data_IF_329748188270
#
_entry.id   IF_329748188270
#
_cell.length_a   1.000
_cell.length_b   1.000
_cell.length_c   1.000
_cell.angle_alpha   90.00
_cell.angle_beta   90.00
_cell.angle_gamma   90.00
#
_symmetry.space_group_name_H-M   'P 1'
#
loop_
_entity.id
_entity.type
_entity.pdbx_description
1 polymer ?
#
# COMPACT_ATOMS: atom_id res chain seq x y z
N UNK A 1 -24.42 -9.87 23.42
CA UNK A 1 -22.99 -9.41 24.25
C UNK A 1 -22.16 -10.57 23.69
N UNK A 2 -21.29 -9.31 22.86
CA UNK A 2 -19.88 -10.28 22.49
C UNK A 2 -18.91 -9.95 23.49
N UNK A 3 -18.19 -11.13 23.90
CA UNK A 3 -17.40 -10.62 25.46
C UNK A 3 -16.38 -10.31 24.76
N UNK A 4 -15.63 -9.40 25.57
CA UNK A 4 -14.55 -9.22 25.66
C UNK A 4 -13.20 -9.99 25.51
N UNK A 5 -13.34 -10.81 25.64
CA UNK A 5 -12.66 -12.27 25.07
C UNK A 5 -11.90 -12.46 23.57
N UNK A 6 -12.84 -12.03 22.72
CA UNK A 6 -12.90 -12.18 21.35
C UNK A 6 -12.13 -11.01 20.59
N UNK A 7 -11.54 -10.05 21.00
CA UNK A 7 -11.12 -9.01 21.22
C UNK A 7 -9.02 -9.18 21.62
N UNK A 8 -9.10 -10.04 22.69
CA UNK A 8 -7.65 -10.76 22.80
C UNK A 8 -7.21 -11.85 21.91
N UNK A 9 -8.39 -12.77 21.12
CA UNK A 9 -7.98 -13.70 20.39
C UNK A 9 -7.43 -13.11 18.85
N UNK A 10 -8.03 -11.96 18.86
CA UNK A 10 -7.34 -11.30 17.58
C UNK A 10 -5.79 -11.03 17.79
N UNK A 11 -5.77 -10.67 18.74
CA UNK A 11 -4.20 -10.22 18.95
C UNK A 11 -3.34 -11.48 19.44
N UNK A 12 -3.76 -12.60 19.81
CA UNK A 12 -2.44 -13.90 19.54
C UNK A 12 -2.78 -14.36 18.23
N UNK A 13 -3.53 -14.09 17.48
CA UNK A 13 -3.49 -14.55 15.86
C UNK A 13 -2.87 -13.27 15.21
N UNK A 14 -2.21 -12.12 15.70
CA UNK A 14 -1.57 -11.05 15.64
C UNK A 14 -0.28 -11.05 15.92
N UNK A 15 0.32 -12.06 17.12
CA UNK A 15 1.34 -12.87 17.12
C UNK A 15 1.76 -13.51 16.83
N UNK A 16 1.10 -14.43 15.50
CA UNK A 16 1.51 -15.48 14.81
C UNK A 16 1.90 -14.34 13.45
N UNK A 17 1.65 -13.35 13.04
CA UNK A 17 2.51 -12.01 12.39
C UNK A 17 3.33 -11.35 12.86
N UNK A 18 4.75 -11.28 12.60
CA UNK A 18 5.66 -11.41 13.02
C UNK A 18 5.65 -9.69 12.98
N UNK A 19 5.19 -8.63 13.85
CA UNK A 19 5.10 -7.93 14.19
C UNK A 19 6.50 -6.89 14.43
N UNK A 20 7.90 -7.49 15.07
CA UNK A 20 8.90 -6.92 14.49
C UNK A 20 9.43 -6.88 13.39
N UNK A 21 9.39 -7.55 11.94
CA UNK A 21 9.30 -7.40 10.62
C UNK A 21 8.82 -5.73 10.48
N UNK A 22 7.74 -5.65 10.55
CA UNK A 22 6.76 -4.39 10.28
C UNK A 22 7.69 -3.13 10.74
N UNK A 23 7.45 -3.73 12.46
CA UNK A 23 8.58 -2.66 13.14
C UNK A 23 10.03 -2.22 12.49
N UNK A 24 10.93 -3.10 12.27
CA UNK A 24 12.30 -3.38 11.14
C UNK A 24 12.15 -2.75 10.05
N UNK A 25 10.66 -2.69 9.24
CA UNK A 25 10.80 -1.86 8.08
C UNK A 25 10.61 -0.45 8.32
N UNK A 26 9.97 -0.22 9.77
CA UNK A 26 9.50 1.49 9.85
C UNK A 26 10.62 2.03 10.02
N UNK A 27 11.56 0.95 10.76
CA UNK A 27 12.94 1.53 11.65
C UNK A 27 14.31 1.53 10.34
N UNK A 28 13.86 1.30 9.68
CA UNK A 28 14.58 1.12 8.55
C UNK A 28 15.99 2.68 7.98
N UNK A 29 17.02 1.98 8.33
CA UNK A 29 17.80 2.89 7.63
C UNK A 29 17.43 4.04 6.33
N UNK A 30 17.04 5.05 6.13
CA UNK A 30 17.32 5.58 4.58
C UNK A 30 17.78 7.33 4.50
N UNK A 31 18.38 7.77 3.22
CA UNK A 31 18.90 8.60 3.11
C UNK A 31 18.29 9.16 1.83
N UNK A 32 17.92 10.99 1.64
CA UNK A 32 18.00 11.49 0.33
C UNK A 32 18.54 12.49 0.13
N UNK A 33 19.04 12.48 -0.79
CA UNK A 33 19.94 13.65 -0.99
C UNK A 33 19.23 14.55 -2.07
N UNK A 34 18.69 15.92 -1.89
CA UNK A 34 17.82 16.71 -2.11
C UNK A 34 18.91 17.58 -2.83
N UNK A 35 19.25 18.20 -4.02
CA UNK A 35 19.92 18.25 -4.58
C UNK A 35 19.44 19.81 -5.65
N UNK A 36 20.40 20.60 -5.73
CA UNK A 36 19.56 21.49 -6.86
C UNK A 36 19.49 23.17 -6.20
N UNK A 37 18.70 23.91 -7.11
CA UNK A 37 18.70 25.64 -6.90
C UNK A 37 17.78 25.79 -5.07
N UNK A 38 18.55 26.44 -4.48
CA UNK A 38 18.09 26.54 -2.98
C UNK A 38 16.66 26.46 -2.56
N UNK A 39 16.19 27.80 -3.67
CA UNK A 39 14.51 27.27 -3.57
C UNK A 39 13.86 26.40 -3.94
N UNK A 40 14.36 25.72 -4.87
CA UNK A 40 13.65 24.08 -5.45
C UNK A 40 13.49 23.42 -4.37
N UNK A 41 15.07 22.87 -3.56
CA UNK A 41 15.30 22.37 -2.90
C UNK A 41 14.59 22.68 -1.07
N UNK A 42 14.63 23.99 -1.10
CA UNK A 42 13.97 24.50 0.17
C UNK A 42 12.15 24.05 0.42
N UNK A 43 12.11 24.42 -0.85
CA UNK A 43 10.13 23.92 -1.32
C UNK A 43 10.12 22.75 -1.01
N UNK A 44 10.63 21.75 -1.82
CA UNK A 44 11.10 20.25 -1.33
C UNK A 44 10.91 20.30 -0.26
N UNK A 45 11.76 20.46 0.27
CA UNK A 45 12.08 20.34 2.08
C UNK A 45 10.88 20.46 2.69
N UNK A 46 10.40 21.36 2.57
CA UNK A 46 9.21 22.18 3.22
C UNK A 46 7.65 21.30 3.02
N UNK A 47 7.74 21.03 1.48
CA UNK A 47 6.26 20.24 1.51
C UNK A 47 6.65 18.84 2.03
N UNK A 48 7.75 18.16 1.75
CA UNK A 48 8.14 16.71 2.89
C UNK A 48 8.10 17.00 4.27
N UNK A 49 8.06 17.97 4.81
CA UNK A 49 7.98 18.18 6.14
C UNK A 49 6.32 19.17 6.49
N UNK A 50 5.72 19.19 5.88
CA UNK A 50 4.41 19.47 5.74
C UNK A 50 3.57 18.42 6.57
N UNK A 51 2.60 18.43 7.17
CA UNK A 51 1.60 17.41 7.32
C UNK A 51 1.10 17.01 8.74
N UNK A 52 0.54 16.55 9.00
CA UNK A 52 -0.28 15.64 10.35
C UNK A 52 0.75 15.07 11.13
N UNK A 53 1.21 15.66 12.05
CA UNK A 53 2.31 15.25 13.45
C UNK A 53 2.04 15.40 14.51
N UNK A 54 1.28 14.37 15.25
CA UNK A 54 1.06 14.30 16.25
C UNK A 54 1.40 14.17 17.29
N UNK A 55 2.41 12.90 17.06
CA UNK A 55 3.31 12.27 17.71
C UNK A 55 4.70 12.76 17.68
N UNK A 56 4.94 13.75 16.54
CA UNK A 56 6.17 14.45 16.48
C UNK A 56 6.97 14.24 16.08
N UNK A 57 8.43 14.57 15.77
CA UNK A 57 9.51 14.15 14.45
C UNK A 57 9.98 12.70 15.41
N UNK A 58 10.37 12.06 14.53
CA UNK A 58 10.70 10.29 14.60
C UNK A 58 12.01 10.39 14.05
N UNK A 59 13.27 9.53 14.98
CA UNK A 59 14.29 9.77 14.34
C UNK A 59 15.23 11.21 13.86
N UNK A 60 16.57 11.07 13.04
CA UNK A 60 16.85 11.44 12.05
C UNK A 60 16.14 11.84 10.89
N UNK A 61 16.10 13.33 10.89
CA UNK A 61 15.42 13.35 9.35
C UNK A 61 16.49 12.94 8.27
N UNK A 62 16.02 11.99 7.34
CA UNK A 62 16.65 11.75 6.06
C UNK A 62 16.85 12.50 5.02
N UNK A 63 16.24 13.77 5.09
CA UNK A 63 16.73 14.88 3.77
C UNK A 63 17.99 15.46 4.01
N UNK A 64 18.69 15.24 3.55
CA UNK A 64 19.83 16.09 3.22
C UNK A 64 19.92 17.21 2.15
N UNK A 65 19.74 18.60 2.44
CA UNK A 65 20.04 19.48 1.56
C UNK A 65 20.99 20.19 0.77
N UNK A 66 21.45 19.70 -0.39
CA UNK A 66 22.58 20.16 -1.24
C UNK A 66 22.70 21.34 -2.21
N UNK A 67 23.12 21.95 -1.87
CA UNK A 67 22.84 23.58 -3.14
C UNK A 67 23.94 23.19 -4.15
N UNK A 68 23.78 23.69 -5.55
CA UNK A 68 24.42 23.41 -6.32
C UNK A 68 26.05 23.84 -6.24
N UNK A 69 26.15 24.97 -6.13
CA UNK A 69 27.57 25.18 -4.81
C UNK A 69 27.91 24.27 -4.10
N UNK A 70 27.97 23.45 -3.38
CA UNK A 70 28.38 22.40 -2.76
C UNK A 70 27.90 20.89 -3.18
N UNK A 71 28.09 20.68 -4.46
CA UNK A 71 27.99 18.88 -5.07
C UNK A 71 29.05 18.59 -4.90
N UNK A 72 29.95 19.21 -5.43
CA UNK A 72 31.57 18.76 -5.14
C UNK A 72 31.87 18.36 -3.37
N UNK A 73 31.75 19.28 -2.67
CA UNK A 73 32.48 18.67 -1.60
C UNK A 73 31.16 17.75 -0.40
N UNK A 74 30.38 18.09 -1.22
CA UNK A 74 28.94 16.95 -0.56
C UNK A 74 28.80 15.67 -1.62
N UNK A 75 29.87 15.13 -2.85
CA UNK A 75 29.72 13.96 -2.95
C UNK A 75 29.68 12.73 -2.45
N UNK A 76 30.25 12.97 -1.71
CA UNK A 76 29.83 11.24 -0.46
C UNK A 76 28.90 11.29 -0.53
N UNK A 77 28.06 12.24 0.19
CA UNK A 77 26.27 12.04 0.96
C UNK A 77 25.64 11.78 -0.25
N UNK A 78 25.94 12.25 -1.43
CA UNK A 78 24.89 12.10 -2.60
C UNK A 78 25.38 10.80 -3.29
N UNK A 79 26.85 10.19 -3.43
CA UNK A 79 26.87 9.14 -3.41
C UNK A 79 26.01 7.87 -2.48
N UNK A 80 26.29 7.83 -1.15
CA UNK A 80 25.54 7.29 -0.19
C UNK A 80 24.09 6.98 -0.06
N UNK A 81 23.61 8.41 -0.67
CA UNK A 81 21.71 8.76 -0.72
C UNK A 81 21.69 7.21 -1.25
N UNK A 82 19.81 6.98 0.07
CA UNK A 82 18.95 5.85 -0.66
C UNK A 82 18.24 6.35 -1.72
N UNK A 83 17.86 7.55 -1.79
CA UNK A 83 16.81 8.34 -3.29
C UNK A 83 17.73 9.72 -3.52
N UNK A 84 17.88 10.28 -4.58
CA UNK A 84 18.02 11.42 -4.95
C UNK A 84 16.30 12.01 -5.82
N UNK A 85 16.70 13.58 -4.55
CA UNK A 85 15.69 14.37 -5.52
C UNK A 85 16.35 15.21 -5.73
N UNK A 86 15.89 15.86 -7.17
CA UNK A 86 16.62 16.90 -8.24
C UNK A 86 15.39 18.75 -8.29
N UNK A 87 15.95 19.15 -7.35
CA UNK A 87 15.20 20.44 -7.60
C UNK A 87 15.84 21.42 -7.94
N UNK A 88 14.46 21.76 -9.59
CA UNK A 88 14.87 22.68 -10.28
C UNK A 88 14.02 23.99 -10.14
N UNK A 89 14.89 25.24 -9.90
CA UNK A 89 13.97 26.51 -9.77
C UNK A 89 13.47 26.74 -11.92
N UNK A 90 12.69 26.11 -12.74
CA UNK A 90 12.39 26.71 -13.79
C UNK A 90 12.57 28.55 -14.28
N UNK A 91 12.24 29.21 -13.51
CA UNK A 91 12.23 30.74 -13.58
C UNK A 91 13.73 31.47 -13.37
N UNK A 92 14.95 30.49 -12.62
CA UNK A 92 16.04 30.77 -12.76
C UNK A 92 16.62 30.76 -13.75
N UNK A 93 18.09 31.69 -14.44
CA UNK A 93 18.90 31.26 -15.34
C UNK A 93 19.64 30.07 -14.79
N UNK A 94 20.39 29.68 -15.16
CA UNK A 94 21.40 28.69 -15.04
C UNK A 94 22.41 28.55 -15.68
N UNK A 95 23.62 29.21 -14.58
CA UNK A 95 24.87 29.53 -15.32
C UNK A 95 25.64 28.05 -15.55
N UNK A 96 26.89 27.59 -16.26
CA UNK A 96 27.45 26.88 -16.63
C UNK A 96 28.08 25.98 -15.59
N UNK A 97 28.69 26.82 -14.84
CA UNK A 97 29.15 26.39 -13.46
C UNK A 97 27.72 25.40 -12.83
N UNK A 98 26.83 26.11 -12.75
CA UNK A 98 25.94 25.07 -12.27
C UNK A 98 25.12 23.91 -12.85
N UNK A 99 25.27 24.03 -14.25
CA UNK A 99 25.14 23.38 -15.59
C UNK A 99 26.01 21.87 -15.02
N UNK A 100 27.30 22.33 -14.83
CA UNK A 100 28.16 21.04 -14.69
C UNK A 100 28.48 20.46 -13.16
N UNK A 101 27.34 21.42 -12.58
CA UNK A 101 27.17 21.04 -10.81
C UNK A 101 26.05 19.28 -10.80
N UNK A 102 25.70 20.05 -11.67
CA UNK A 102 24.30 18.52 -12.10
C UNK A 102 25.08 17.48 -13.14
N UNK A 103 26.00 17.68 -13.71
CA UNK A 103 26.83 16.41 -14.61
C UNK A 103 27.28 15.91 -13.81
N UNK A 104 28.02 16.20 -12.20
CA UNK A 104 28.78 15.30 -11.23
C UNK A 104 27.50 14.80 -10.21
N UNK A 105 26.29 14.92 -10.65
CA UNK A 105 25.27 13.47 -10.22
C UNK A 105 25.36 12.13 -10.60
N UNK A 106 26.03 11.34 -10.08
CA UNK A 106 25.94 9.97 -10.17
C UNK A 106 24.37 9.28 -9.87
N UNK A 107 23.97 9.01 -10.78
CA UNK A 107 22.72 8.24 -11.06
C UNK A 107 22.38 6.81 -10.62
N UNK A 108 22.76 6.38 -9.37
CA UNK A 108 22.93 4.90 -9.25
C UNK A 108 21.36 4.47 -8.19
N UNK A 109 20.80 5.30 -7.99
CA UNK A 109 19.59 5.05 -7.23
C UNK A 109 18.46 5.69 -7.93
N UNK A 110 17.23 5.36 -7.15
CA UNK A 110 15.84 5.94 -7.45
C UNK A 110 15.94 7.93 -7.17
N UNK A 111 15.74 8.16 -9.08
CA UNK A 111 15.81 9.55 -8.63
C UNK A 111 14.83 10.20 -8.99
N UNK A 112 14.31 11.71 -8.69
CA UNK A 112 13.17 12.56 -9.28
C UNK A 112 13.54 13.37 -9.92
N UNK A 113 13.25 13.65 -10.47
CA UNK A 113 13.27 15.43 -11.06
C UNK A 113 11.94 16.53 -10.13
N UNK A 114 12.31 17.93 -9.49
CA UNK A 114 11.29 18.37 -9.31
C UNK A 114 11.38 19.73 -9.52
N UNK A 115 10.32 19.97 -11.02
CA UNK A 115 10.84 21.30 -11.12
C UNK A 115 9.52 22.27 -11.22
N UNK A 116 10.11 23.59 -10.07
CA UNK A 116 9.41 24.22 -9.64
C UNK A 116 8.78 25.67 -10.38
N UNK A 117 8.03 25.86 -10.62
CA UNK A 117 7.20 27.11 -11.60
C UNK A 117 6.70 26.54 -12.78
N UNK A 118 8.03 25.79 -13.81
CA UNK A 118 7.75 25.84 -15.03
C UNK A 118 7.69 24.00 -15.55
N UNK A 119 7.01 23.37 -16.25
CA UNK A 119 7.57 21.88 -17.12
C UNK A 119 8.60 21.52 -17.53
N UNK A 120 9.29 23.03 -18.21
CA UNK A 120 10.58 22.50 -19.06
C UNK A 120 11.91 22.57 -18.10
N UNK A 121 12.82 22.38 -18.48
CA UNK A 121 13.76 22.42 -17.82
C UNK A 121 15.16 23.59 -18.64
N UNK A 122 15.58 24.32 -17.38
CA UNK A 122 16.49 25.85 -18.12
C UNK A 122 17.33 25.05 -19.25
N UNK A 123 17.45 25.68 -20.23
CA UNK A 123 18.77 25.36 -21.05
C UNK A 123 19.85 25.28 -20.98
N UNK A 124 20.77 24.84 -21.26
CA UNK A 124 21.83 24.02 -20.45
C UNK A 124 22.04 23.29 -19.94
N UNK A 125 21.22 22.61 -19.05
CA UNK A 125 20.59 21.49 -18.49
C UNK A 125 20.58 20.46 -19.39
N UNK A 126 21.06 19.24 -19.35
CA UNK A 126 21.03 18.23 -19.65
C UNK A 126 21.02 16.67 -18.33
N UNK A 127 19.98 16.28 -18.81
CA UNK A 127 19.76 15.29 -16.79
C UNK A 127 19.54 13.74 -18.62
N UNK A 128 20.18 12.46 -17.90
CA UNK A 128 19.68 11.23 -18.62
C UNK A 128 17.93 11.28 -18.94
N UNK A 129 17.61 10.45 -19.66
CA UNK A 129 16.39 10.27 -20.05
C UNK A 129 15.12 9.89 -19.59
N UNK A 130 16.10 9.09 -18.69
CA UNK A 130 15.32 8.01 -17.17
C UNK A 130 14.85 8.67 -16.54
N UNK A 131 15.50 10.22 -16.04
CA UNK A 131 15.59 10.83 -14.86
C UNK A 131 14.63 11.92 -15.29
N UNK A 132 14.87 12.46 -16.53
CA UNK A 132 14.05 13.19 -17.38
C UNK A 132 12.57 12.83 -17.31
N UNK A 133 12.06 11.38 -17.43
CA UNK A 133 11.05 11.07 -17.43
C UNK A 133 10.39 10.91 -16.16
N UNK A 134 10.90 10.88 -15.29
CA UNK A 134 10.21 11.02 -13.62
C UNK A 134 10.56 11.92 -13.42
N UNK A 135 10.23 13.19 -13.71
CA UNK A 135 9.49 14.66 -13.07
C UNK A 135 8.47 14.68 -12.85
N UNK A 136 8.28 16.08 -11.60
CA UNK A 136 7.26 16.27 -11.23
C UNK A 136 7.24 17.35 -11.26
N UNK A 137 5.96 18.33 -11.77
CA UNK A 137 6.14 19.85 -11.55
C UNK A 137 4.88 20.16 -10.58
N UNK A 138 5.75 21.25 -9.90
CA UNK A 138 5.38 22.00 -8.86
C UNK A 138 5.13 23.32 -9.29
N UNK A 139 4.15 23.74 -10.13
CA UNK A 139 3.49 25.04 -10.48
C UNK A 139 3.73 26.13 -9.28
N UNK A 140 2.73 25.69 -8.42
CA UNK A 140 3.23 26.69 -7.42
C UNK A 140 2.60 25.96 -6.25
N UNK A 141 3.98 26.44 -4.93
CA UNK A 141 4.34 25.33 -4.06
C UNK A 141 3.04 25.61 -2.76
N UNK A 142 2.41 26.41 -2.92
CA UNK A 142 1.26 27.15 -1.93
C UNK A 142 -0.21 26.69 -2.58
N UNK A 143 -0.31 25.65 -3.96
CA UNK A 143 -1.22 24.77 -4.18
C UNK A 143 -1.85 24.05 -3.01
N UNK A 144 -3.01 23.59 -2.84
CA UNK A 144 -3.87 22.59 -2.06
C UNK A 144 -3.04 20.92 -2.48
N UNK A 145 -2.73 21.00 -3.70
CA UNK A 145 -2.77 19.78 -4.34
C UNK A 145 -0.91 19.52 -4.65
N UNK A 146 0.02 20.63 -4.33
CA UNK A 146 1.49 20.47 -4.43
C UNK A 146 1.89 19.21 -3.25
N UNK A 147 1.41 19.71 -2.19
CA UNK A 147 2.20 18.13 -1.29
C UNK A 147 1.73 16.92 -1.44
N UNK A 148 0.51 16.56 -1.78
CA UNK A 148 -0.10 15.63 -2.41
C UNK A 148 0.88 15.22 -4.22
N UNK A 149 1.05 15.53 -4.54
CA UNK A 149 1.74 15.48 -6.30
C UNK A 149 2.99 15.01 -5.71
N UNK A 150 3.98 15.64 -5.03
CA UNK A 150 5.14 15.54 -4.40
C UNK A 150 5.40 14.20 -3.95
N UNK A 151 4.29 14.10 -2.56
CA UNK A 151 4.44 12.97 -2.18
C UNK A 151 4.07 11.59 -3.03
N UNK A 152 3.35 12.29 -3.60
CA UNK A 152 3.10 10.60 -5.30
C UNK A 152 4.18 10.49 -5.97
N UNK A 153 4.97 11.20 -6.32
CA UNK A 153 6.55 11.39 -7.33
C UNK A 153 7.40 10.75 -6.19
N UNK A 154 7.24 11.09 -4.91
CA UNK A 154 8.29 10.25 -3.80
C UNK A 154 8.24 8.80 -3.80
N UNK A 155 6.49 8.25 -2.96
CA UNK A 155 6.16 7.11 -2.70
C UNK A 155 6.55 6.38 -3.89
N UNK A 156 6.13 6.66 -5.71
CA UNK A 156 6.49 6.12 -6.61
C UNK A 156 7.82 5.24 -6.77
N UNK A 157 9.07 6.11 -6.37
CA UNK A 157 10.20 6.03 -6.49
C UNK A 157 11.09 5.16 -5.63
N UNK A 158 10.50 5.90 -4.31
CA UNK A 158 10.99 5.09 -3.36
C UNK A 158 11.13 3.51 -3.16
N UNK A 159 11.90 2.44 -3.40
CA UNK A 159 11.99 0.86 -3.04
C UNK A 159 10.59 0.89 -1.49
N UNK A 160 9.42 -0.58 -2.06
CA UNK A 160 8.58 -0.39 -1.59
C UNK A 160 8.73 -1.14 0.12
N UNK A 161 9.89 -1.45 0.69
CA UNK A 161 10.48 -1.56 1.87
C UNK A 161 10.89 -0.55 2.46
N UNK A 162 11.08 0.68 2.11
CA UNK A 162 11.41 2.17 2.38
C UNK A 162 10.05 2.76 2.80
N UNK A 163 9.48 2.80 1.82
CA UNK A 163 7.74 3.63 1.72
C UNK A 163 7.04 4.00 3.06
N UNK A 164 6.96 2.36 4.17
CA UNK A 164 6.66 3.15 5.69
C UNK A 164 7.97 3.60 6.83
N UNK A 165 9.35 3.46 6.40
CA UNK A 165 10.35 4.05 7.43
C UNK A 165 10.11 5.52 6.61
N UNK A 166 10.03 5.94 5.44
CA UNK A 166 9.64 7.31 4.91
C UNK A 166 8.36 8.42 5.18
N UNK A 167 7.39 7.62 5.34
CA UNK A 167 6.30 8.42 6.25
C UNK A 167 6.23 8.18 7.26
N UNK A 168 7.32 7.62 7.87
CA UNK A 168 7.09 7.59 9.70
C UNK A 168 7.91 8.97 9.71
N UNK A 169 8.75 8.87 8.85
CA UNK A 169 10.07 9.96 9.39
C UNK A 169 9.45 11.77 8.71
N UNK A 170 8.99 11.58 7.43
CA UNK A 170 8.36 12.70 6.39
C UNK A 170 7.03 13.27 6.36
N UNK A 171 6.46 13.67 7.32
CA UNK A 171 4.80 14.13 7.64
C UNK A 171 4.62 14.61 6.59
N UNK A 172 4.88 14.76 5.57
CA UNK A 172 4.38 15.04 3.67
C UNK A 172 4.04 13.83 3.33
N UNK A 173 4.89 12.84 3.67
CA UNK A 173 4.33 11.64 2.91
C UNK A 173 3.28 10.70 3.46
N UNK A 174 2.44 10.99 4.79
CA UNK A 174 1.66 9.93 5.72
C UNK A 174 0.43 9.63 4.42
N UNK A 175 -0.02 10.97 4.50
CA UNK A 175 -1.68 11.24 4.42
C UNK A 175 -1.85 10.26 3.02
N UNK A 176 -0.81 10.18 1.60
CA UNK A 176 -0.77 9.41 0.54
C UNK A 176 -0.21 7.88 1.01
N UNK A 177 0.61 7.87 1.93
CA UNK A 177 0.97 6.05 2.21
C UNK A 177 0.02 5.68 3.12
N UNK A 178 -0.98 6.39 3.87
CA UNK A 178 -2.38 5.62 4.38
C UNK A 178 -2.99 5.70 3.66
N UNK A 179 -3.24 6.74 2.65
CA UNK A 179 -4.53 6.53 1.21
C UNK A 179 -4.34 4.84 0.66
N UNK A 180 -3.56 5.29 0.13
CA UNK A 180 -3.02 3.77 -0.92
C UNK A 180 -2.88 2.69 0.29
N UNK A 181 -2.26 2.45 1.71
CA UNK A 181 -2.42 1.12 2.61
C UNK A 181 -3.79 0.81 3.00
N UNK A 182 -4.85 1.66 2.94
CA UNK A 182 -6.17 1.69 3.30
C UNK A 182 -6.65 0.88 2.13
N UNK A 183 -6.89 1.58 0.41
CA UNK A 183 -6.74 1.11 -0.83
C UNK A 183 -6.52 -0.80 -1.43
N UNK A 184 -5.49 -0.48 -1.03
CA UNK A 184 -4.25 -1.92 -0.78
C UNK A 184 -4.92 -2.75 -0.14
N UNK A 185 -5.44 -2.55 1.41
CA UNK A 185 -5.95 -3.46 2.07
C UNK A 185 -7.44 -3.98 2.08
N UNK A 186 -8.38 -2.73 1.53
CA UNK A 186 -9.74 -2.55 1.26
C UNK A 186 -9.77 -4.05 -0.02
N UNK A 187 -9.19 -3.60 -1.39
CA UNK A 187 -8.84 -4.61 -2.12
C UNK A 187 -8.61 -5.67 -1.57
N UNK A 188 -7.65 -6.30 -1.03
CA UNK A 188 -7.26 -7.61 -0.39
C UNK A 188 -8.15 -8.58 -0.11
N UNK A 189 -8.85 -7.46 1.18
CA UNK A 189 -10.02 -8.16 1.39
C UNK A 189 -11.49 -8.30 0.69
N UNK A 190 -11.34 -7.49 0.20
CA UNK A 190 -12.80 -7.64 -1.14
C UNK A 190 -12.52 -9.27 -1.95
N UNK A 191 -10.97 -9.04 -2.54
CA UNK A 191 -10.76 -10.34 -3.31
C UNK A 191 -10.60 -11.70 -2.44
N UNK A 192 -10.17 -11.64 -1.34
CA UNK A 192 -10.76 -12.64 0.02
C UNK A 192 -12.09 -13.28 -0.38
N UNK A 193 -12.87 -12.03 0.21
CA UNK A 193 -13.96 -12.23 0.39
C UNK A 193 -14.66 -13.17 -0.68
N UNK A 194 -14.39 -12.68 -2.15
CA UNK A 194 -15.08 -13.04 -3.57
C UNK A 194 -14.23 -14.75 -3.44
N UNK A 195 -13.01 -14.69 -3.05
CA UNK A 195 -12.83 -16.14 -3.28
C UNK A 195 -13.88 -17.53 -2.80
N UNK A 196 -13.18 -16.70 -1.33
CA UNK A 196 -13.91 -17.53 0.23
C UNK A 196 -15.60 -17.66 -0.02
N UNK A 197 -16.53 -16.79 -0.84
CA UNK A 197 -17.79 -17.18 -1.20
C UNK A 197 -17.75 -18.38 -1.89
N UNK A 198 -16.80 -18.63 -2.79
CA UNK A 198 -17.19 -19.92 -4.06
C UNK A 198 -17.39 -21.34 -3.56
N UNK A 199 -16.70 -21.96 -2.20
CA UNK A 199 -17.00 -22.76 -1.44
C UNK A 199 -18.70 -22.73 -0.39
N UNK A 200 -18.66 -21.77 -0.42
CA UNK A 200 -19.65 -21.61 0.40
C UNK A 200 -21.24 -21.43 0.15
N UNK A 201 -21.42 -21.90 -1.29
CA UNK A 201 -22.32 -22.31 -1.74
C UNK A 201 -22.71 -23.42 -1.86
N UNK A 202 -21.54 -24.58 -1.07
CA UNK A 202 -21.87 -25.68 -0.55
C UNK A 202 -22.41 -25.85 0.84
N UNK A 203 -23.68 -26.45 1.72
CA UNK A 203 -24.31 -25.74 2.47
C UNK A 203 -23.28 -26.57 3.71
N UNK A 204 -22.22 -28.22 3.68
CA UNK A 204 -21.62 -27.92 4.70
C UNK A 204 -20.90 -28.02 5.23
N UNK A 205 -19.98 -26.75 4.18
CA UNK A 205 -18.65 -26.21 4.14
C UNK A 205 -19.00 -25.16 4.94
N UNK A 206 -19.75 -24.12 4.82
CA UNK A 206 -20.54 -22.80 4.89
C UNK A 206 -19.56 -22.15 6.68
N UNK A 207 -20.06 -23.04 7.84
CA UNK A 207 -19.75 -22.92 8.89
C UNK A 207 -17.91 -22.68 8.94
N UNK A 208 -17.30 -23.60 9.12
CA UNK A 208 -15.66 -23.29 8.90
C UNK A 208 -14.96 -22.52 8.09
N UNK A 209 -15.41 -21.85 6.84
CA UNK A 209 -15.03 -20.70 5.83
C UNK A 209 -15.44 -19.68 6.36
N UNK A 210 -16.75 -19.34 7.02
CA UNK A 210 -16.96 -18.10 7.70
C UNK A 210 -16.27 -17.55 8.83
N UNK A 211 -15.77 -18.48 10.01
CA UNK A 211 -14.67 -18.22 11.16
C UNK A 211 -13.67 -17.86 10.73
N UNK A 212 -12.97 -18.84 9.43
CA UNK A 212 -11.66 -18.52 8.97
C UNK A 212 -11.57 -16.76 8.19
N UNK A 213 -12.34 -16.68 7.74
CA UNK A 213 -12.68 -15.11 6.82
C UNK A 213 -12.85 -14.03 7.76
N UNK A 214 -13.50 -14.38 8.88
CA UNK A 214 -13.12 -13.50 10.08
C UNK A 214 -12.01 -13.35 9.87
N UNK A 215 -11.29 -13.95 10.65
CA UNK A 215 -9.69 -14.45 11.40
C UNK A 215 -8.56 -13.83 10.27
N UNK A 216 -8.91 -14.52 9.21
CA UNK A 216 -8.14 -13.65 8.39
C UNK A 216 -8.50 -11.77 7.79
N UNK A 217 -9.41 -11.53 7.48
CA UNK A 217 -9.47 -10.23 6.93
C UNK A 217 -9.45 -9.11 8.56
N UNK A 218 -9.56 -9.75 9.61
CA UNK A 218 -9.40 -9.04 10.74
C UNK A 218 -8.11 -8.93 10.68
N UNK A 219 -7.38 -9.82 10.70
CA UNK A 219 -5.58 -9.62 10.49
C UNK A 219 -5.12 -8.77 9.77
N UNK A 220 -5.77 -8.47 8.66
CA UNK A 220 -5.13 -7.65 7.57
C UNK A 220 -5.50 -6.17 8.02
N UNK A 221 -6.62 -5.85 8.33
CA UNK A 221 -7.22 -4.65 8.92
C UNK A 221 -6.50 -4.18 9.98
N UNK A 222 -5.87 -5.08 11.02
CA UNK A 222 -5.35 -4.63 12.47
C UNK A 222 -3.60 -4.97 11.71
N UNK A 223 -3.21 -5.41 10.68
CA UNK A 223 -1.84 -4.92 10.26
C UNK A 223 -2.25 -3.23 9.75
N UNK A 224 -2.83 -3.62 9.06
CA UNK A 224 -3.19 -2.07 8.48
C UNK A 224 -3.16 -1.25 8.95
N UNK A 225 -3.52 -1.01 10.21
CA UNK A 225 -4.04 0.11 11.59
C UNK A 225 -2.68 -0.05 12.11
N UNK A 226 -1.99 -1.07 12.29
CA UNK A 226 -0.55 -1.23 13.04
C UNK A 226 0.40 -0.48 11.97
N UNK A 227 0.95 -0.57 10.75
CA UNK A 227 1.80 0.03 9.88
C UNK A 227 1.21 1.94 9.59
N UNK A 228 -0.42 1.92 9.60
CA UNK A 228 -0.33 3.47 10.11
C UNK A 228 0.08 3.93 10.97
N UNK A 229 -0.42 3.70 12.47
CA UNK A 229 0.19 4.01 13.45
C UNK A 229 1.98 4.50 13.56
N UNK A 230 2.47 3.39 13.03
CA UNK A 230 4.02 3.45 12.77
C UNK A 230 3.98 4.67 11.62
N UNK A 231 3.47 4.84 10.93
CA UNK A 231 3.66 5.81 9.63
C UNK A 231 3.57 7.12 10.09
N UNK A 232 2.59 7.22 11.31
CA UNK A 232 2.45 8.33 11.75
C UNK A 232 3.43 8.59 13.41
N UNK A 233 4.18 8.01 13.54
CA UNK A 233 5.40 8.09 14.46
C UNK A 233 4.99 7.69 15.61
N UNK A 234 3.61 6.63 15.48
CA UNK A 234 4.04 6.21 16.94
C UNK A 234 4.76 5.23 17.43
N UNK A 235 4.41 5.00 19.17
CA UNK A 235 5.95 4.54 20.04
C UNK A 235 5.68 3.05 18.84
N UNK A 236 6.43 1.92 18.78
CA UNK A 236 7.08 0.82 18.23
C UNK A 236 6.13 0.02 19.56
N UNK A 237 6.08 -0.16 20.68
CA UNK A 237 5.73 -0.71 21.61
C UNK A 237 4.12 -0.38 21.73
N UNK A 238 3.39 0.19 20.39
CA UNK A 238 1.79 0.76 20.39
C UNK A 238 1.49 -0.50 20.20
N UNK A 239 1.72 -1.74 19.62
CA UNK A 239 0.84 -2.78 19.83
C UNK A 239 0.12 -2.95 21.31
N UNK A 240 0.86 -2.79 21.94
CA UNK A 240 0.03 -2.67 23.66
C UNK A 240 -1.05 -1.99 23.86
N UNK A 241 -1.09 -0.97 23.35
CA UNK A 241 -1.87 0.34 23.47
C UNK A 241 -3.02 0.23 22.44
N UNK A 242 -2.90 -0.58 21.32
CA UNK A 242 -4.03 -0.51 20.45
C UNK A 242 -5.31 -1.57 20.90
N UNK A 243 -5.24 -1.95 22.05
CA UNK A 243 -6.23 -2.26 22.44
C UNK A 243 -7.00 -1.20 23.65
N UNK A 244 -6.55 -0.31 23.83
CA UNK A 244 -6.84 0.70 24.79
C UNK A 244 -7.26 1.89 23.62
N UNK A 245 -7.39 2.16 22.39
CA UNK A 245 -7.51 2.48 21.48
C UNK A 245 -8.76 1.78 20.22
N UNK A 246 -8.74 0.70 20.52
CA UNK A 246 -10.02 -0.52 19.68
C UNK A 246 -10.89 0.08 19.80
N UNK A 247 -11.72 0.66 21.06
CA UNK A 247 -13.00 1.45 21.42
C UNK A 247 -12.50 2.46 20.89
N UNK A 248 -11.85 3.23 20.70
CA UNK A 248 -11.70 4.18 19.98
C UNK A 248 -11.67 4.72 18.69
N UNK A 249 -11.13 3.98 18.10
CA UNK A 249 -10.93 3.12 16.56
C UNK A 249 -12.35 2.61 16.26
N UNK A 250 -12.65 1.95 16.64
CA UNK A 250 -13.68 0.71 16.92
C UNK A 250 -14.79 0.39 18.06
N UNK A 251 -15.55 1.55 18.24
CA UNK A 251 -16.79 1.53 19.18
C UNK A 251 -17.46 0.01 18.72
N UNK A 252 -17.40 -0.99 19.00
CA UNK A 252 -17.29 -2.30 18.80
C UNK A 252 -19.30 -2.44 18.43
N UNK A 253 -20.00 -1.65 17.56
CA UNK A 253 -20.99 -0.87 17.28
C UNK A 253 -20.17 -0.91 15.37
N UNK A 254 -19.57 -0.98 15.19
CA UNK A 254 -19.19 -0.82 13.27
C UNK A 254 -18.99 -1.85 13.01
N UNK A 255 -18.96 -2.91 14.26
CA UNK A 255 -18.69 -4.26 13.58
C UNK A 255 -19.58 -5.16 13.85
N UNK A 256 -20.33 -5.02 14.43
CA UNK A 256 -21.51 -5.87 14.65
C UNK A 256 -22.82 -5.86 13.70
N UNK A 257 -22.80 -4.13 13.21
CA UNK A 257 -23.53 -3.26 12.03
C UNK A 257 -23.34 -4.33 10.88
N UNK A 258 -21.92 -4.16 10.36
CA UNK A 258 -21.54 -4.78 8.91
C UNK A 258 -21.37 -6.13 9.34
N UNK A 259 -21.21 -7.11 10.20
CA UNK A 259 -21.54 -8.53 10.56
C UNK A 259 -23.32 -8.41 10.73
N UNK A 260 -23.86 -7.89 11.27
CA UNK A 260 -25.80 -8.29 10.80
C UNK A 260 -26.10 -7.96 9.42
N UNK A 261 -25.32 -7.22 9.06
CA UNK A 261 -25.60 -7.02 7.20
C UNK A 261 -25.01 -8.01 6.62
N UNK A 262 -24.09 -8.49 7.03
CA UNK A 262 -23.35 -9.75 6.31
C UNK A 262 -24.42 -10.62 6.34
N UNK A 263 -24.69 -11.41 7.55
CA UNK A 263 -25.58 -12.64 8.29
C UNK A 263 -26.99 -12.44 7.57
N UNK A 264 -27.58 -11.22 7.11
CA UNK A 264 -29.11 -11.13 6.58
C UNK A 264 -28.42 -11.14 4.86
N UNK A 265 -27.65 -11.17 4.43
CA UNK A 265 -27.28 -11.49 3.43
C UNK A 265 -26.93 -12.61 2.23
N UNK A 266 -26.97 -13.80 3.48
CA UNK A 266 -26.68 -15.03 2.94
C UNK A 266 -27.99 -15.80 3.09
N UNK A 267 -28.16 -16.40 1.72
CA UNK A 267 -28.59 -17.18 0.79
C UNK A 267 -28.79 -16.17 -0.35
N UNK A 268 -29.19 -15.70 -0.59
CA UNK A 268 -30.70 -15.06 -1.99
C UNK A 268 -29.92 -13.95 -3.20
N UNK A 269 -28.50 -13.03 -2.74
CA UNK A 269 -27.99 -11.70 -3.36
C UNK A 269 -26.66 -12.32 -4.05
N UNK A 270 -26.10 -12.95 -3.92
CA UNK A 270 -25.20 -13.27 -4.64
C UNK A 270 -23.76 -12.66 -4.26
N UNK A 271 -22.42 -13.07 -4.86
CA UNK A 271 -21.16 -12.12 -4.63
C UNK A 271 -20.80 -11.05 -4.43
N UNK A 272 -21.23 -10.15 -4.86
CA UNK A 272 -21.49 -8.83 -5.43
C UNK A 272 -22.01 -8.04 -4.15
N UNK A 273 -22.45 -8.34 -2.84
CA UNK A 273 -22.92 -7.40 -1.86
C UNK A 273 -22.06 -8.07 -0.88
N UNK A 274 -21.37 -9.17 -0.73
CA UNK A 274 -20.22 -9.66 0.17
C UNK A 274 -19.19 -9.27 -0.32
N UNK A 275 -18.44 -8.67 -0.97
CA UNK A 275 -17.60 -7.88 -1.62
C UNK A 275 -17.63 -6.23 -0.80
N UNK A 276 -18.74 -5.64 -1.48
CA UNK A 276 -19.26 -4.41 -1.19
C UNK A 276 -18.60 -4.25 0.02
N UNK A 277 -19.19 -5.24 0.45
CA UNK A 277 -19.32 -4.94 2.37
C UNK A 277 -17.57 -5.30 3.03
N UNK A 278 -17.00 -6.40 2.69
CA UNK A 278 -15.29 -6.16 2.64
C UNK A 278 -14.52 -5.07 2.40
N UNK A 279 -15.03 -4.42 1.15
CA UNK A 279 -14.26 -3.53 0.85
C UNK A 279 -14.61 -2.23 1.84
N UNK A 280 -15.87 -1.58 1.86
CA UNK A 280 -16.57 -0.55 2.74
C UNK A 280 -16.09 -0.90 3.80
N UNK A 281 -16.01 -1.87 4.71
CA UNK A 281 -15.99 -1.90 5.80
C UNK A 281 -14.61 -1.74 6.39
N UNK A 282 -13.55 -2.29 5.36
CA UNK A 282 -12.11 -1.80 5.75
C UNK A 282 -11.66 -0.72 5.48
N UNK A 283 -12.47 -0.37 4.10
CA UNK A 283 -12.72 1.09 4.15
C UNK A 283 -12.76 2.25 5.21
N UNK A 284 -13.77 2.25 5.64
CA UNK A 284 -14.25 2.99 6.63
C UNK A 284 -13.02 2.59 8.41
N UNK A 285 -12.93 1.51 8.39
CA UNK A 285 -11.75 1.05 9.73
C UNK A 285 -10.38 2.28 9.19
N UNK A 286 -9.90 1.91 8.01
CA UNK A 286 -9.00 2.55 7.97
C UNK A 286 -9.24 4.02 7.84
N UNK A 287 -10.15 4.94 7.38
CA UNK A 287 -10.52 6.19 7.25
C UNK A 287 -10.46 7.09 8.87
N UNK A 288 -10.92 6.17 9.56
CA UNK A 288 -11.45 6.36 11.12
C UNK A 288 -9.84 6.64 11.94
N UNK A 289 -9.24 5.19 11.62
CA UNK A 289 -7.60 4.82 11.66
C UNK A 289 -6.70 6.45 11.74
N UNK A 290 -7.06 6.31 10.55
CA UNK A 290 -6.05 8.13 9.87
C UNK A 290 -6.56 8.75 10.97
N UNK A 291 -7.63 9.12 10.45
CA UNK A 291 -8.19 10.60 11.58
C UNK A 291 -7.57 11.08 12.67
N UNK A 292 -7.92 9.23 13.60
CA UNK A 292 -7.59 9.74 15.30
C UNK A 292 -5.52 9.66 14.94
N UNK A 293 -5.10 8.74 13.97
CA UNK A 293 -3.23 9.00 14.05
C UNK A 293 -2.99 10.12 13.17
N UNK A 294 -3.93 10.79 12.78
CA UNK A 294 -3.27 12.23 12.27
C UNK A 294 -3.83 13.77 13.17
N UNK A 295 -5.12 12.97 13.39
CA UNK A 295 -5.41 14.97 14.23
C UNK A 295 -6.45 14.28 15.93
N UNK A 296 -6.38 13.22 16.13
CA UNK A 296 -6.91 12.29 17.11
C UNK A 296 -8.64 12.74 17.51
N UNK A 297 -9.04 13.23 15.90
CA UNK A 297 -10.46 13.16 15.62
C UNK A 297 -11.11 11.67 16.27
N UNK A 298 -12.46 11.81 16.65
CA UNK A 298 -13.11 10.65 16.91
C UNK A 298 -13.96 11.36 15.62
N UNK A 299 -14.53 10.27 14.93
CA UNK A 299 -15.51 10.19 14.15
C UNK A 299 -16.84 9.77 14.33
N UNK A 300 -18.21 10.64 14.71
CA UNK A 300 -19.14 9.83 14.53
C UNK A 300 -19.84 8.94 14.48
N UNK A 301 -20.90 8.20 14.73
CA UNK A 301 -21.32 6.86 13.93
C UNK A 301 -22.28 7.19 12.76
N UNK A 302 -22.48 8.04 12.63
CA UNK A 302 -23.31 9.13 11.48
C UNK A 302 -22.33 8.99 10.24
N UNK A 303 -21.01 9.79 10.62
CA UNK A 303 -19.83 9.87 9.59
C UNK A 303 -19.54 8.90 9.12
N UNK A 304 -18.93 7.80 9.77
CA UNK A 304 -18.54 6.36 9.54
C UNK A 304 -19.42 5.86 8.49
N UNK A 305 -20.97 6.02 8.81
CA UNK A 305 -22.12 5.27 8.12
C UNK A 305 -21.89 6.09 6.63
N UNK A 306 -21.95 7.34 6.55
CA UNK A 306 -21.67 8.01 5.29
C UNK A 306 -20.27 7.56 4.60
N UNK A 307 -19.08 7.67 5.10
CA UNK A 307 -17.90 6.87 4.19
C UNK A 307 -18.13 5.39 4.31
N UNK A 308 -18.61 4.86 4.73
CA UNK A 308 -18.87 3.44 4.84
C UNK A 308 -19.50 2.98 3.40
N UNK A 309 -20.96 4.01 3.66
CA UNK A 309 -21.69 3.86 2.39
C UNK A 309 -21.03 4.07 0.86
N UNK A 310 -20.60 5.33 0.67
CA UNK A 310 -19.65 5.68 -0.01
C UNK A 310 -18.53 4.73 -0.70
N UNK A 311 -17.83 4.38 0.40
CA UNK A 311 -16.98 3.39 0.40
C UNK A 311 -17.46 2.19 -0.23
N UNK A 312 -18.39 1.41 0.14
CA UNK A 312 -19.27 0.43 -0.72
C UNK A 312 -19.52 0.75 -1.74
N UNK A 313 -19.90 1.88 -2.61
CA UNK A 313 -19.72 2.14 -3.74
C UNK A 313 -18.65 1.41 -4.83
N UNK A 314 -17.93 2.07 -4.11
CA UNK A 314 -16.58 2.09 -5.01
C UNK A 314 -16.42 0.40 -4.96
N UNK A 315 -16.23 -0.14 -4.02
CA UNK A 315 -16.57 -1.50 -4.00
C UNK A 315 -16.72 -2.30 -4.65
N UNK A 316 -18.45 -2.38 -4.69
CA UNK A 316 -19.49 -3.07 -5.97
C UNK A 316 -18.99 -2.64 -7.48
N UNK A 317 -18.41 -1.21 -7.57
CA UNK A 317 -17.87 -0.48 -8.90
C UNK A 317 -16.67 -1.74 -9.00
N UNK A 318 -15.63 -2.05 -8.50
CA UNK A 318 -14.54 -2.96 -8.87
C UNK A 318 -15.01 -3.91 -8.38
N UNK A 319 -15.92 -4.74 -7.38
CA UNK A 319 -16.27 -6.03 -7.75
C UNK A 319 -16.77 -6.43 -9.20
N UNK A 320 -17.50 -5.61 -9.70
CA UNK A 320 -18.02 -5.85 -11.17
C UNK A 320 -17.19 -6.05 -12.39
N UNK A 321 -16.22 -5.26 -12.10
CA UNK A 321 -14.79 -5.16 -12.84
C UNK A 321 -14.27 -6.57 -12.99
N UNK A 322 -13.82 -6.71 -11.39
CA UNK A 322 -13.03 -8.25 -11.17
C UNK A 322 -14.43 -9.33 -11.83
N UNK A 323 -15.55 -9.42 -11.81
CA UNK A 323 -16.25 -10.67 -11.81
C UNK A 323 -16.14 -10.45 -13.28
N UNK A 324 -16.28 -9.39 -13.92
CA UNK A 324 -15.76 -9.34 -15.50
C UNK A 324 -15.04 -9.71 -16.04
N UNK A 325 -14.05 -9.57 -15.27
CA UNK A 325 -12.08 -10.10 -15.60
C UNK A 325 -12.54 -11.38 -15.63
N UNK A 326 -13.04 -12.27 -14.48
CA UNK A 326 -13.02 -13.34 -13.90
C UNK A 326 -13.40 -14.52 -15.21
N UNK A 327 -14.96 -13.91 -15.75
CA UNK A 327 -15.75 -13.81 -16.54
C UNK A 327 -15.14 -14.82 -17.89
N UNK A 328 -14.82 -12.90 -18.57
CA UNK A 328 -13.75 -13.19 -19.95
C UNK A 328 -12.89 -14.05 -19.69
N UNK A 329 -12.42 -14.93 -18.65
CA UNK A 329 -11.23 -15.71 -18.46
C UNK A 329 -11.52 -17.22 -18.70
N UNK A 330 -13.27 -17.43 -18.03
CA UNK A 330 -13.61 -18.75 -18.70
C UNK A 330 -13.48 -19.57 -19.67
N UNK A 331 -12.51 -20.16 -19.43
CA UNK A 331 -12.92 -21.41 -21.31
C UNK A 331 -14.08 -21.57 -21.92
N UNK A 332 -14.80 -21.32 -23.16
CA UNK A 332 -15.61 -21.71 -23.62
C UNK A 332 -16.46 -23.33 -23.41
N UNK A 333 -17.74 -24.00 -22.69
CA UNK A 333 -17.62 -24.95 -22.77
C UNK A 333 -17.84 -25.85 -24.31
N UNK A 334 -16.79 -26.99 -23.75
CA UNK A 334 -17.01 -27.80 -25.05
C UNK A 334 -18.89 -27.83 -25.74
N UNK A 335 -18.51 -28.27 -27.28
CA UNK A 335 -20.24 -28.62 -27.63
C UNK A 335 -20.12 -30.11 -26.71
N UNK A 336 -21.87 -29.95 -26.50
CA UNK A 336 -21.93 -31.48 -25.70
C UNK A 336 -21.79 -32.66 -26.60
N UNK A 337 -21.06 -33.63 -26.49
CA UNK A 337 -20.57 -34.59 -27.31
C UNK A 337 -21.96 -35.59 -27.29
N UNK A 338 -22.26 -35.53 -28.42
CA UNK A 338 -23.66 -36.37 -28.65
C UNK A 338 -23.15 -38.02 -28.67
N UNK A 339 -24.04 -38.92 -28.12
CA UNK A 339 -23.96 -40.02 -27.79
C UNK A 339 -22.94 -40.90 -27.99
N UNK A 340 -22.35 -41.79 -27.29
CA UNK A 340 -21.58 -43.64 -27.68
C UNK A 340 -21.37 -43.77 -26.43
N UNK A 341 -22.42 -44.10 -25.47
CA UNK A 341 -22.01 -45.33 -24.46
C UNK A 341 -22.28 -46.67 -25.34
N UNK A 342 -21.21 -47.23 -25.74
CA UNK A 342 -21.18 -49.25 -25.15
C UNK A 342 -19.90 -49.69 -25.79
N UNK A 343 -18.95 -50.64 -25.31
CA UNK A 343 -17.86 -51.39 -25.43
C UNK A 343 -16.64 -51.01 -25.63
N UNK A 344 -15.45 -51.31 -25.19
CA UNK A 344 -15.19 -53.13 -24.52
C UNK A 344 -14.27 -52.41 -22.93
N UNK A 345 -14.42 -53.14 -22.63
CA UNK A 345 -13.32 -53.46 -21.14
C UNK A 345 -12.36 -54.73 -22.13
N UNK A 346 -11.03 -53.78 -22.13
CA UNK A 346 -10.01 -55.22 -21.74
C UNK A 346 -8.89 -54.59 -22.21
N UNK A 347 -7.63 -54.39 -21.53
CA UNK A 347 -6.31 -54.47 -21.63
C UNK A 347 -5.00 -53.16 -21.30
N UNK A 348 -4.33 -53.75 -20.78
CA UNK A 348 -2.95 -52.74 -20.79
C UNK A 348 -2.99 -51.32 -19.89
N UNK A 349 -1.97 -51.62 -18.72
CA UNK A 349 -1.83 -50.29 -18.39
C UNK A 349 -0.46 -49.80 -18.67
N UNK A 350 -0.85 -48.12 -18.45
CA UNK A 350 0.34 -47.33 -18.88
C UNK A 350 -0.63 -46.07 -17.94
N UNK A 351 0.99 -45.80 -17.10
CA UNK A 351 0.50 -44.45 -16.51
C UNK A 351 0.61 -43.43 -17.57
N UNK A 352 -0.04 -42.26 -17.54
CA UNK A 352 0.27 -40.95 -17.35
C UNK A 352 -0.56 -39.84 -16.76
N UNK A 353 -0.78 -38.89 -16.66
CA UNK A 353 -0.30 -38.17 -14.92
C UNK A 353 -1.56 -37.44 -15.19
N UNK A 354 -1.54 -37.14 -13.05
CA UNK A 354 -3.31 -36.01 -12.34
C UNK A 354 -2.27 -34.97 -12.72
N UNK A 355 -2.90 -34.28 -13.91
CA UNK A 355 -2.77 -33.05 -13.81
C UNK A 355 -4.27 -32.30 -12.99
N UNK A 356 -4.24 -32.52 -11.78
CA UNK A 356 -5.37 -31.29 -11.34
C UNK A 356 -4.37 -30.16 -10.39
N UNK A 357 -4.31 -29.31 -11.85
CA UNK A 357 -3.46 -28.18 -11.17
C UNK A 357 -4.78 -27.54 -10.97
N UNK A 358 -4.94 -27.23 -9.68
CA UNK A 358 -6.18 -26.56 -8.56
C UNK A 358 -6.41 -25.15 -9.20
N UNK A 359 -8.06 -24.68 -9.31
CA UNK A 359 -8.20 -23.24 -9.57
C UNK A 359 -7.63 -22.50 -8.48
N UNK A 360 -7.41 -22.66 -7.60
CA UNK A 360 -6.75 -22.49 -6.49
C UNK A 360 -5.18 -21.98 -6.78
N UNK A 361 -4.26 -22.77 -7.33
CA UNK A 361 -2.96 -22.49 -7.38
C UNK A 361 -2.96 -21.23 -8.56
N UNK A 362 -3.62 -21.07 -9.57
CA UNK A 362 -3.91 -19.83 -10.57
C UNK A 362 -4.42 -18.50 -10.09
N UNK A 363 -5.08 -18.87 -9.04
CA UNK A 363 -5.78 -17.38 -8.03
C UNK A 363 -4.58 -16.87 -7.56
N UNK A 364 -3.69 -17.52 -6.78
CA UNK A 364 -2.36 -16.98 -6.22
C UNK A 364 -1.29 -16.72 -7.35
N UNK A 365 -1.33 -16.70 -8.49
CA UNK A 365 -0.38 -16.38 -9.52
C UNK A 365 -0.91 -14.75 -9.84
N UNK A 366 -2.34 -14.36 -9.21
CA UNK A 366 -3.29 -13.30 -9.71
C UNK A 366 -2.59 -12.36 -8.57
N UNK A 367 -2.11 -12.43 -7.24
CA UNK A 367 -1.99 -11.56 -6.13
C UNK A 367 -0.31 -11.30 -6.02
N UNK A 368 0.13 -10.15 -6.36
CA UNK A 368 1.27 -9.68 -6.43
C UNK A 368 2.13 -10.34 -5.72
N UNK A 369 2.78 -11.32 -5.71
CA UNK A 369 4.00 -11.88 -4.82
C UNK A 369 5.23 -10.85 -4.75
N UNK A 370 5.64 -10.33 -3.30
CA UNK A 370 6.76 -10.35 -3.65
C UNK A 370 7.94 -11.27 -3.85
N UNK A 371 8.45 -9.95 -5.02
CA UNK A 371 10.12 -10.83 -5.25
C UNK A 371 10.91 -10.63 -4.37
N UNK A 372 11.28 -12.80 -3.83
CA UNK A 372 11.95 -12.97 -3.05
C UNK A 372 13.62 -12.49 -3.69
N UNK A 373 14.47 -11.57 -2.76
CA UNK A 373 15.53 -11.28 -3.34
C UNK A 373 16.30 -12.74 -3.72
N UNK A 374 17.09 -12.79 -4.54
CA UNK A 374 17.73 -13.88 -4.91
C UNK A 374 18.82 -13.86 -4.18
N UNK A 375 19.40 -14.96 -3.52
CA UNK A 375 20.89 -14.69 -2.80
C UNK A 375 22.17 -14.42 -3.73
N UNK A 376 23.04 -13.53 -3.41
CA UNK A 376 24.02 -13.32 -4.37
C UNK A 376 25.00 -14.45 -4.20
N UNK A 377 25.26 -14.87 -5.43
CA UNK A 377 25.96 -16.28 -5.01
C UNK A 377 27.90 -15.40 -5.25
N UNK A 378 28.36 -15.48 -4.14
CA UNK A 378 29.91 -15.40 -3.49
C UNK A 378 30.14 -15.36 -2.46
N UNK A 379 30.71 -17.13 -2.03
CA UNK A 379 32.13 -17.21 -2.00
C UNK A 379 31.85 -18.85 -1.40
N UNK A 380 33.22 -19.54 -2.33
CA UNK A 380 33.52 -20.94 -1.80
C UNK A 380 34.55 -20.46 -1.47
N UNK A 381 35.29 -21.07 -0.12
CA UNK A 381 36.77 -20.95 0.50
C UNK A 381 37.73 -21.86 -0.83
N UNK A 382 38.64 -21.25 -1.35
CA UNK A 382 40.17 -21.84 -1.54
C UNK A 382 41.34 -21.24 -2.24
#
# INVERSE_FOLDING_TARGET
MAKWTDVGNIWTTLREVDVSVIRAEAERPFSIACVGHVNAIETVNRLLHSGADRYGPTGIDPVELVPLDQVAARAGAIRAATMLIIGVDTRVALPQDQADSFSLISLGVPALVVLLGGAQLPQGMSLPSAVTASSVVIADPAALDAPDKLATAVLDRLPAELQLAAARRLPGLRSLYTRELIGKSSFSNATYAFASGLPEQIPVLSVPFAMADLIILTKNQAIMVYRMALAFGAPPDFQDRIVEIAPVIGGGFIWRQLARSLVGLVPLWGFIPKIGIAYGGTYATGVVAWRWFAYGEMLSADQVRKISADAMGIGRQRAKEIVDQARKLKPKPAPPALGETKRLADGAAAELPTQNISFVDRIRKLIPTRRKSTPTATDKPK
#
